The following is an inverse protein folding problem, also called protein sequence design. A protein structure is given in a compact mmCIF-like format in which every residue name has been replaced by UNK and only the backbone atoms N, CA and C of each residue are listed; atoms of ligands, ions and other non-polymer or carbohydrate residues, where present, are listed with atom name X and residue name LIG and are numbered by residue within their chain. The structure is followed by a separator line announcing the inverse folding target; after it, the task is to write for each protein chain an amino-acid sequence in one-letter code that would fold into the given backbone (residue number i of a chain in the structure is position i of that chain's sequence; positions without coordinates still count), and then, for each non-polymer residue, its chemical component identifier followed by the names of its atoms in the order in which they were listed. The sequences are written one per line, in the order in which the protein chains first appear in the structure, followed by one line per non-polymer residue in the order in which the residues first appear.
data_IF_568546834233
#
_entry.id   IF_568546834233
#
_cell.length_a   1.000
_cell.length_b   1.000
_cell.length_c   1.000
_cell.angle_alpha   90.00
_cell.angle_beta   90.00
_cell.angle_gamma   90.00
#
_symmetry.space_group_name_H-M   'P 1'
#
loop_
_entity.id
_entity.type
_entity.pdbx_description
1 polymer ?
#
# COMPACT_ATOMS: atom_id res chain seq x y z
N UNK A 1 -13.15 7.85 -12.61
CA UNK A 1 -11.77 6.98 -12.03
C UNK A 1 -11.70 6.93 -10.68
N UNK A 2 -10.61 6.68 -9.93
CA UNK A 2 -9.65 6.86 -8.91
C UNK A 2 -8.62 6.57 -8.88
N UNK A 3 -7.98 7.50 -7.86
CA UNK A 3 -6.47 7.82 -7.79
C UNK A 3 -6.20 7.00 -6.36
N UNK A 4 -5.07 6.17 -6.90
CA UNK A 4 -4.79 5.60 -5.36
C UNK A 4 -3.02 5.97 -5.40
N UNK A 5 -2.74 7.24 -4.70
CA UNK A 5 -1.07 7.51 -4.31
C UNK A 5 -0.92 6.39 -3.12
N UNK A 6 0.48 6.39 -2.66
CA UNK A 6 1.32 6.30 -1.62
C UNK A 6 1.97 7.29 -1.75
N UNK A 7 2.29 8.09 -0.59
CA UNK A 7 2.98 8.86 -0.30
C UNK A 7 4.18 8.65 0.86
N UNK A 8 5.16 9.54 1.07
CA UNK A 8 6.26 9.53 1.88
C UNK A 8 6.17 10.71 2.48
N UNK A 9 7.01 11.13 3.63
CA UNK A 9 8.04 12.74 3.22
C UNK A 9 8.40 13.07 2.59
N UNK A 10 9.08 12.07 1.78
CA UNK A 10 9.78 12.42 0.26
C UNK A 10 8.90 13.00 -0.72
N UNK A 11 8.02 12.69 -0.91
CA UNK A 11 6.39 13.04 -2.01
C UNK A 11 5.91 11.69 -2.58
N UNK A 12 5.52 10.98 -3.70
CA UNK A 12 4.70 9.87 -3.97
C UNK A 12 5.88 9.17 -4.34
N UNK A 13 5.23 7.99 -3.69
CA UNK A 13 6.49 6.72 -4.11
C UNK A 13 5.66 5.77 -4.77
N UNK A 14 4.63 5.77 -5.08
CA UNK A 14 3.29 5.17 -5.70
C UNK A 14 2.24 5.38 -6.63
N UNK A 15 1.54 5.05 -8.00
CA UNK A 15 0.23 6.39 -8.20
C UNK A 15 0.02 5.28 -8.86
N UNK A 16 -1.40 4.52 -8.85
CA UNK A 16 -1.99 4.05 -9.74
C UNK A 16 -3.63 4.77 -10.31
N UNK A 17 -4.42 4.78 -11.25
CA UNK A 17 -5.26 5.35 -11.72
C UNK A 17 -5.99 4.17 -12.47
N UNK A 18 -7.55 4.16 -11.19
CA UNK A 18 -7.80 3.21 -11.88
C UNK A 18 -9.64 3.47 -12.24
N UNK A 19 -10.18 2.73 -13.06
CA UNK A 19 -11.46 2.92 -13.39
C UNK A 19 -12.91 2.17 -12.54
N UNK A 20 -13.28 2.72 -11.91
CA UNK A 20 -14.40 3.05 -10.81
C UNK A 20 -14.13 2.85 -9.55
N UNK A 21 -14.24 2.28 -8.06
CA UNK A 21 -13.96 2.08 -6.94
C UNK A 21 -13.10 1.52 -6.90
N UNK A 22 -11.83 0.91 -5.42
CA UNK A 22 -10.79 0.34 -5.23
C UNK A 22 -11.51 -0.33 -3.95
N UNK A 23 -11.45 -1.89 -4.25
CA UNK A 23 -11.98 -3.08 -4.00
C UNK A 23 -10.72 -3.25 -3.17
N UNK A 24 -10.89 -4.53 -2.26
CA UNK A 24 -9.75 -5.10 -1.76
C UNK A 24 -8.93 -5.87 -2.31
N UNK A 25 -9.47 -6.49 -3.39
CA UNK A 25 -8.27 -7.15 -4.44
C UNK A 25 -7.23 -5.97 -5.10
N UNK A 26 -7.90 -5.06 -5.56
CA UNK A 26 -7.42 -4.06 -5.92
C UNK A 26 -6.32 -3.03 -5.24
N UNK A 27 -6.52 -2.86 -3.98
CA UNK A 27 -5.91 -2.36 -3.06
C UNK A 27 -5.08 -3.27 -2.93
N UNK A 28 -4.88 -4.75 -2.67
CA UNK A 28 -3.86 -5.83 -2.38
C UNK A 28 -2.87 -5.62 -3.33
N UNK A 29 -3.29 -5.52 -4.78
CA UNK A 29 -3.05 -5.44 -6.25
C UNK A 29 -1.56 -4.90 -6.03
N UNK A 30 -2.44 -3.15 -5.80
CA UNK A 30 -1.12 -2.07 -5.55
C UNK A 30 -0.48 -2.50 -4.50
N UNK A 31 -0.46 -2.42 -3.09
CA UNK A 31 0.14 -2.64 -2.56
C UNK A 31 1.43 -3.89 -2.58
N UNK A 32 0.69 -5.12 -3.04
CA UNK A 32 2.10 -5.73 -3.56
C UNK A 32 3.09 -5.22 -4.32
N UNK A 33 2.48 -4.99 -5.48
CA UNK A 33 3.40 -4.37 -7.02
C UNK A 33 3.93 -3.18 -7.08
N UNK A 34 3.18 -2.63 -6.12
CA UNK A 34 3.62 -0.62 -6.18
C UNK A 34 3.93 -0.19 -5.03
N UNK A 35 3.66 -0.76 -3.73
CA UNK A 35 3.75 -0.34 -2.77
C UNK A 35 4.82 -0.28 -2.08
N UNK A 36 5.05 -2.02 -1.42
CA UNK A 36 5.91 -2.43 -1.00
C UNK A 36 7.58 -2.77 -1.64
N UNK A 37 7.55 -2.80 -3.06
CA UNK A 37 8.98 -2.11 -3.67
C UNK A 37 9.73 -1.77 -3.31
N UNK A 38 8.77 -0.21 -2.99
CA UNK A 38 9.37 1.53 -2.28
C UNK A 38 9.81 1.32 -1.10
N UNK A 39 9.01 0.26 0.01
CA UNK A 39 9.64 0.52 1.06
C UNK A 39 10.57 -0.29 1.74
N UNK A 40 11.21 -0.07 2.86
CA UNK A 40 12.71 -0.67 3.55
C UNK A 40 11.72 -1.62 4.51
N UNK A 41 13.27 -2.06 5.28
CA UNK A 41 12.80 -3.36 6.30
C UNK A 41 12.95 -2.15 7.45
N UNK A 42 12.19 -2.29 8.53
CA UNK A 42 11.89 -1.54 9.42
C UNK A 42 13.13 -0.76 10.92
N UNK A 43 13.02 0.54 10.78
CA UNK A 43 14.20 1.15 11.11
C UNK A 43 14.79 2.14 9.65
N UNK A 44 14.54 1.84 8.38
CA UNK A 44 14.94 2.55 7.75
C UNK A 44 14.34 3.28 6.99
N UNK A 45 14.32 4.14 6.35
CA UNK A 45 13.41 5.80 5.80
C UNK A 45 12.38 4.68 5.03
N UNK A 46 10.76 5.05 4.91
CA UNK A 46 10.43 4.56 4.21
C UNK A 46 10.06 2.56 4.39
N UNK A 47 9.96 2.70 6.04
CA UNK A 47 9.52 1.65 7.10
C UNK A 47 8.40 0.98 7.14
N UNK A 48 7.66 2.12 7.44
CA UNK A 48 6.40 1.91 8.22
C UNK A 48 4.97 2.10 7.37
N UNK A 49 4.07 1.15 6.72
CA UNK A 49 2.48 1.24 5.82
C UNK A 49 1.70 1.92 7.08
N UNK A 50 1.20 3.18 6.73
CA UNK A 50 0.10 3.86 7.60
C UNK A 50 -1.21 3.79 6.75
N UNK A 51 -1.80 3.01 7.25
CA UNK A 51 -3.14 3.17 6.05
C UNK A 51 -4.43 3.91 7.13
N UNK A 52 -5.70 4.48 6.34
CA UNK A 52 -6.93 4.79 7.08
C UNK A 52 -7.70 3.67 7.86
N UNK A 53 -8.76 3.91 8.44
CA UNK A 53 -9.46 2.84 8.99
C UNK A 53 -10.94 2.20 7.83
N UNK A 54 -10.11 2.36 6.51
CA UNK A 54 -11.49 1.54 5.97
C UNK A 54 -11.74 -0.18 5.71
N UNK A 55 -12.70 -0.33 5.87
CA UNK A 55 -13.11 -2.08 5.71
C UNK A 55 -12.32 -2.27 5.15
N UNK A 56 -11.58 -2.12 3.96
CA UNK A 56 -11.48 -2.72 2.79
C UNK A 56 -9.30 -3.09 3.30
N UNK A 57 -8.98 -2.56 4.46
CA UNK A 57 -8.07 -2.91 4.67
C UNK A 57 -8.21 -3.78 6.35
N UNK A 58 -8.94 -3.75 6.53
CA UNK A 58 -9.46 -4.87 7.95
C UNK A 58 -8.75 -6.47 7.38
N UNK A 59 -8.28 -6.55 6.52
CA UNK A 59 -7.87 -8.03 6.02
C UNK A 59 -6.67 -8.20 6.88
N UNK A 60 -6.47 -9.31 7.06
CA UNK A 60 -5.15 -10.26 7.23
C UNK A 60 -4.13 -10.32 6.45
N UNK A 61 -4.49 -10.43 5.33
CA UNK A 61 -4.03 -10.15 4.05
C UNK A 61 -2.44 -9.26 3.94
N UNK A 62 -2.91 -7.40 4.15
CA UNK A 62 -2.08 -6.99 4.64
C UNK A 62 -0.87 -7.25 5.24
N UNK A 63 -1.22 -7.77 6.64
CA UNK A 63 -0.71 -7.81 7.57
C UNK A 63 0.33 -9.17 7.09
N UNK A 64 0.14 -10.01 6.73
CA UNK A 64 0.92 -10.94 5.90
C UNK A 64 2.11 -10.73 4.71
N UNK A 65 1.36 -9.58 3.75
CA UNK A 65 2.12 -9.32 2.97
C UNK A 65 3.47 -8.81 3.46
N UNK A 66 2.72 -7.51 4.48
CA UNK A 66 4.11 -6.85 5.10
C UNK A 66 5.07 -7.78 6.08
N UNK A 67 4.97 -8.75 6.54
CA UNK A 67 5.53 -9.86 7.08
C UNK A 67 6.55 -10.72 6.13
N UNK A 68 5.71 -10.87 4.73
CA UNK A 68 6.47 -11.39 3.53
C UNK A 68 7.44 -10.85 3.09
N UNK A 69 7.56 -9.50 3.35
CA UNK A 69 8.44 -8.45 2.81
C UNK A 69 9.99 -8.03 3.63
N UNK A 70 9.45 -7.88 4.79
CA UNK A 70 10.91 -8.01 5.84
C UNK A 70 10.14 -6.25 6.27
#
# INVERSE_FOLDING_TARGET
YSLLPEICSGGVIALDVLEGSVNCKRFMSFLKHMVLPCMNVYLAPNSILLLDNAAIHHGSEISWLCTEHG
#
